data_IF_069093182031
#
_entry.id   IF_069093182031
#
_cell.length_a   1.000
_cell.length_b   1.000
_cell.length_c   1.000
_cell.angle_alpha   90.00
_cell.angle_beta   90.00
_cell.angle_gamma   90.00
#
_symmetry.space_group_name_H-M   'P 1'
#
loop_
_entity.id
_entity.type
_entity.pdbx_description
1 polymer ?
#
# COMPACT_ATOMS: atom_id res chain seq x y z
N UNK A 1 7.28 -10.36 -23.74
CA UNK A 1 6.74 -11.46 -22.77
C UNK A 1 7.10 -11.35 -22.01
N UNK A 2 6.45 -10.15 -21.00
CA UNK A 2 6.71 -9.60 -19.46
C UNK A 2 6.54 -10.74 -18.79
N UNK A 3 7.53 -11.35 -18.19
CA UNK A 3 7.40 -11.91 -17.20
C UNK A 3 8.06 -11.78 -16.01
N UNK A 4 7.00 -11.32 -14.69
CA UNK A 4 7.25 -11.19 -13.45
C UNK A 4 8.38 -10.49 -12.73
N UNK A 5 8.79 -9.55 -12.88
CA UNK A 5 9.37 -8.58 -11.94
C UNK A 5 8.62 -8.43 -10.42
N UNK A 6 7.06 -8.64 -10.75
CA UNK A 6 6.58 -8.41 -9.41
C UNK A 6 6.40 -9.72 -8.12
N UNK A 7 6.70 -11.20 -8.89
CA UNK A 7 6.74 -11.93 -8.17
C UNK A 7 8.59 -12.21 -7.36
N UNK A 8 9.00 -11.93 -7.35
CA UNK A 8 10.59 -11.77 -7.17
C UNK A 8 10.44 -10.49 -6.06
N UNK A 9 9.87 -9.10 -6.39
CA UNK A 9 10.00 -8.25 -5.29
C UNK A 9 9.00 -8.84 -4.26
N UNK A 10 8.11 -9.64 -4.05
CA UNK A 10 7.37 -10.18 -2.99
C UNK A 10 7.42 -11.11 -1.88
N UNK A 11 8.57 -12.02 -3.09
CA UNK A 11 9.30 -13.08 -2.26
C UNK A 11 10.31 -12.51 -1.46
N UNK A 12 10.94 -11.53 -1.53
CA UNK A 12 11.62 -11.15 -1.14
C UNK A 12 11.46 -10.01 0.44
N UNK A 13 10.14 -9.10 0.14
CA UNK A 13 9.70 -8.47 0.77
C UNK A 13 9.09 -9.86 2.04
N UNK A 14 8.66 -10.87 1.88
CA UNK A 14 8.01 -12.13 2.36
C UNK A 14 8.82 -12.21 3.77
N UNK A 15 10.12 -12.47 3.08
CA UNK A 15 10.86 -12.93 4.51
C UNK A 15 11.57 -12.29 5.26
N UNK A 16 12.15 -10.90 4.86
CA UNK A 16 12.23 -9.57 6.03
C UNK A 16 10.60 -9.42 6.74
N UNK A 17 9.80 -9.76 6.49
CA UNK A 17 8.57 -9.55 6.96
C UNK A 17 8.49 -10.75 8.07
N UNK A 18 8.29 -12.16 7.55
CA UNK A 18 8.03 -13.19 8.58
C UNK A 18 9.16 -13.45 9.72
N UNK A 19 10.62 -13.36 9.22
CA UNK A 19 11.60 -12.77 9.88
C UNK A 19 11.67 -12.16 11.00
N UNK A 20 10.84 -10.64 11.35
CA UNK A 20 10.82 -10.02 12.17
C UNK A 20 9.11 -10.06 13.33
N UNK A 21 8.26 -10.93 12.80
CA UNK A 21 7.35 -11.26 14.08
C UNK A 21 7.11 -12.24 14.55
N UNK A 22 8.41 -13.26 14.20
CA UNK A 22 8.64 -14.49 14.87
C UNK A 22 9.34 -14.41 16.28
N UNK A 23 9.38 -12.62 16.87
CA UNK A 23 10.14 -12.48 18.05
C UNK A 23 8.80 -12.33 19.03
N UNK A 24 7.54 -12.45 18.89
CA UNK A 24 6.56 -12.09 19.95
C UNK A 24 5.76 -13.55 19.88
N UNK A 25 6.52 -14.77 20.08
CA UNK A 25 6.17 -16.00 21.18
C UNK A 25 7.20 -17.13 21.03
N UNK A 26 7.87 -16.53 22.37
CA UNK A 26 8.81 -17.64 22.60
C UNK A 26 8.10 -19.36 22.99
N UNK A 27 8.16 -20.05 21.76
CA UNK A 27 8.35 -21.50 22.28
C UNK A 27 7.55 -22.30 20.80
N UNK A 28 8.41 -22.46 20.36
CA UNK A 28 8.00 -23.67 18.84
C UNK A 28 10.28 -24.14 18.44
N UNK A 29 9.90 -25.37 18.38
CA UNK A 29 11.15 -26.04 17.96
C UNK A 29 11.44 -26.18 16.54
N UNK A 30 12.87 -25.76 16.15
CA UNK A 30 13.08 -25.76 15.28
C UNK A 30 12.73 -27.29 14.31
N UNK A 31 12.33 -26.77 13.35
CA UNK A 31 12.50 -27.75 11.83
C UNK A 31 13.76 -27.40 11.15
N UNK A 32 14.70 -28.14 11.23
CA UNK A 32 15.78 -28.19 9.84
C UNK A 32 15.02 -28.39 8.82
N UNK A 33 14.46 -27.45 8.03
CA UNK A 33 14.33 -27.65 6.07
C UNK A 33 15.62 -27.57 5.08
N UNK A 34 15.90 -28.98 4.88
CA UNK A 34 17.59 -28.40 4.17
C UNK A 34 16.92 -27.71 2.82
N UNK A 35 17.79 -26.66 2.49
CA UNK A 35 17.78 -25.69 1.46
C UNK A 35 18.53 -26.01 0.19
N UNK A 36 18.23 -26.94 -0.78
CA UNK A 36 19.25 -27.36 -1.85
C UNK A 36 18.73 -26.48 -3.22
N UNK A 37 18.11 -25.35 -3.11
CA UNK A 37 17.89 -24.45 -4.14
C UNK A 37 18.01 -23.35 -4.09
N UNK A 38 19.69 -22.87 -4.26
CA UNK A 38 20.39 -21.88 -3.81
C UNK A 38 21.29 -21.27 -4.90
N UNK A 39 21.72 -22.44 -6.00
CA UNK A 39 23.25 -22.42 -6.93
C UNK A 39 22.80 -22.25 -8.51
N UNK A 40 21.92 -22.58 -9.14
CA UNK A 40 22.21 -21.81 -10.82
C UNK A 40 21.65 -20.43 -10.99
N UNK A 41 21.16 -19.31 -10.66
CA UNK A 41 20.02 -18.57 -11.19
C UNK A 41 21.57 -17.05 -11.06
N UNK A 42 22.82 -17.33 -11.69
CA UNK A 42 23.80 -16.25 -11.50
C UNK A 42 24.26 -16.35 -12.63
N UNK A 43 24.49 -17.48 -13.63
CA UNK A 43 24.67 -17.40 -15.23
C UNK A 43 23.43 -17.40 -16.31
N UNK A 44 22.98 -16.34 -16.50
CA UNK A 44 22.31 -16.07 -17.95
C UNK A 44 21.10 -14.82 -18.09
N UNK A 45 21.62 -13.87 -17.61
CA UNK A 45 20.89 -12.55 -18.06
C UNK A 45 22.00 -10.98 -18.08
N UNK A 46 22.90 -11.48 -19.02
CA UNK A 46 23.57 -10.07 -19.09
C UNK A 46 24.41 -10.35 -20.26
N UNK A 47 24.17 -10.53 -21.80
CA UNK A 47 24.54 -10.96 -23.04
C UNK A 47 23.55 -10.92 -24.15
N UNK A 48 22.47 -10.48 -23.78
CA UNK A 48 21.27 -9.68 -25.28
C UNK A 48 21.11 -8.53 -25.21
N UNK A 49 21.17 -7.07 -25.45
CA UNK A 49 20.95 -6.00 -25.93
C UNK A 49 21.64 -5.09 -26.20
N UNK A 50 22.48 -4.85 -27.12
CA UNK A 50 23.07 -3.85 -27.66
C UNK A 50 23.26 -4.02 -28.99
N UNK A 51 22.24 -4.06 -29.73
CA UNK A 51 22.08 -3.61 -31.49
C UNK A 51 22.28 -2.30 -31.46
N UNK A 52 23.47 -2.30 -31.94
CA UNK A 52 23.66 -0.47 -32.13
C UNK A 52 23.08 0.21 -33.33
N UNK A 53 21.87 0.99 -32.49
CA UNK A 53 21.10 2.07 -33.69
C UNK A 53 22.23 2.99 -33.91
N UNK A 54 22.57 3.60 -34.83
CA UNK A 54 23.16 4.76 -35.01
C UNK A 54 22.65 5.84 -35.25
N UNK A 55 21.64 6.80 -35.14
CA UNK A 55 21.10 7.87 -35.60
C UNK A 55 20.51 9.19 -34.71
N UNK A 56 20.87 10.16 -34.62
CA UNK A 56 20.99 11.62 -34.50
C UNK A 56 19.51 11.52 -33.64
N UNK A 57 18.59 10.89 -33.54
CA UNK A 57 16.97 10.89 -33.46
C UNK A 57 16.43 10.59 -32.38
N UNK A 58 17.60 10.17 -31.19
CA UNK A 58 17.44 9.27 -30.03
C UNK A 58 17.57 9.90 -28.88
N UNK A 59 18.04 11.26 -29.02
CA UNK A 59 18.14 11.68 -27.74
C UNK A 59 16.57 12.32 -27.24
N UNK A 60 15.49 12.57 -28.09
CA UNK A 60 14.42 13.29 -27.52
C UNK A 60 13.21 11.94 -27.74
N UNK A 61 13.22 11.21 -27.70
CA UNK A 61 12.27 10.23 -27.31
C UNK A 61 12.55 9.45 -25.87
N UNK A 62 13.74 9.35 -25.11
CA UNK A 62 14.13 9.11 -23.83
C UNK A 62 13.45 10.07 -22.86
N UNK A 63 13.56 11.54 -23.34
CA UNK A 63 13.26 12.17 -22.16
C UNK A 63 11.57 12.17 -21.84
N UNK A 64 11.16 12.27 -23.09
CA UNK A 64 9.12 12.54 -22.60
C UNK A 64 8.70 11.08 -22.04
N UNK A 65 9.55 9.95 -22.04
CA UNK A 65 9.18 8.95 -21.45
C UNK A 65 9.62 9.10 -19.69
N UNK A 66 10.64 9.15 -19.62
CA UNK A 66 10.86 9.63 -17.84
C UNK A 66 10.30 10.70 -17.22
N UNK A 67 9.32 11.66 -18.10
CA UNK A 67 8.17 12.68 -17.27
C UNK A 67 6.88 12.23 -16.75
N UNK A 68 6.92 10.91 -17.21
CA UNK A 68 5.57 10.52 -16.79
C UNK A 68 5.34 9.33 -16.02
N UNK A 69 6.53 9.17 -14.90
CA UNK A 69 6.03 8.40 -13.59
C UNK A 69 5.78 9.28 -12.25
N UNK A 70 4.52 9.65 -12.85
CA UNK A 70 3.88 10.23 -11.57
C UNK A 70 4.22 9.33 -10.36
N UNK A 71 5.05 9.58 -9.05
CA UNK A 71 4.75 8.30 -8.13
C UNK A 71 3.28 8.92 -7.34
N UNK A 72 2.60 7.75 -7.70
CA UNK A 72 1.24 7.69 -6.80
C UNK A 72 1.61 8.13 -5.63
N UNK A 73 0.39 8.51 -4.67
CA UNK A 73 0.34 8.67 -3.50
C UNK A 73 -0.97 7.64 -2.84
N UNK A 74 -0.81 6.78 -2.16
CA UNK A 74 -1.96 5.56 -1.61
C UNK A 74 -2.37 6.30 -0.05
N UNK A 75 -3.90 6.54 -0.03
CA UNK A 75 -4.69 6.42 1.22
C UNK A 75 -5.07 5.83 1.35
N UNK A 76 -4.75 4.47 2.70
CA UNK A 76 -5.67 3.70 2.93
C UNK A 76 -6.28 3.79 4.35
N UNK A 77 -7.49 3.18 4.41
CA UNK A 77 -8.56 3.41 5.29
C UNK A 77 -7.77 2.50 6.85
N UNK A 78 -7.94 2.81 7.70
CA UNK A 78 -8.07 1.83 8.88
C UNK A 78 -8.33 0.21 8.95
N UNK A 79 -8.94 0.13 8.00
CA UNK A 79 -9.98 -1.21 7.94
C UNK A 79 -8.62 -2.29 7.18
N UNK A 80 -8.26 -1.70 6.30
CA UNK A 80 -7.22 -2.15 5.51
C UNK A 80 -5.94 -2.50 6.57
N UNK A 81 -5.02 -1.61 7.65
CA UNK A 81 -4.37 -1.71 8.36
C UNK A 81 -4.41 -2.96 8.87
N UNK A 82 -5.69 -2.99 9.30
CA UNK A 82 -6.39 -4.18 10.28
C UNK A 82 -6.28 -5.61 9.06
N UNK A 83 -6.70 -5.38 8.46
CA UNK A 83 -6.90 -6.26 7.40
C UNK A 83 -5.45 -7.22 7.36
N UNK A 84 -4.66 -6.21 7.22
CA UNK A 84 -2.97 -6.42 6.96
C UNK A 84 -2.46 -6.95 8.28
N UNK A 85 -2.84 -6.57 9.58
CA UNK A 85 -2.13 -7.01 10.79
C UNK A 85 -2.66 -8.39 10.99
N UNK A 86 -4.00 -8.35 11.31
CA UNK A 86 -4.76 -9.13 11.71
C UNK A 86 -5.19 -10.39 10.82
N UNK A 87 -5.08 -10.84 9.38
CA UNK A 87 -4.59 -11.18 8.58
C UNK A 87 -6.06 -11.58 8.69
N UNK A 88 -7.33 -10.59 8.49
CA UNK A 88 -8.68 -11.19 8.74
C UNK A 88 -9.05 -11.84 7.21
N UNK A 89 -10.50 -12.46 7.54
CA UNK A 89 -11.09 -13.48 6.45
C UNK A 89 -12.51 -12.21 6.20
N UNK A 90 -13.23 -12.52 4.89
CA UNK A 90 -14.36 -11.90 4.57
C UNK A 90 -15.32 -12.81 4.88
N UNK A 91 -16.30 -12.43 4.40
CA UNK A 91 -17.79 -13.31 4.83
C UNK A 91 -17.71 -14.11 3.89
N UNK A 92 -16.79 -14.33 2.24
CA UNK A 92 -16.98 -15.76 1.84
C UNK A 92 -15.19 -16.30 1.97
N UNK A 93 -14.95 -16.21 2.99
CA UNK A 93 -13.38 -16.84 3.29
C UNK A 93 -12.66 -15.91 2.46
N UNK A 94 -12.82 -14.57 1.61
CA UNK A 94 -12.28 -14.00 1.25
C UNK A 94 -10.76 -13.62 2.21
N UNK A 95 -9.80 -13.37 1.30
CA UNK A 95 -8.06 -13.51 2.06
C UNK A 95 -7.58 -12.16 2.47
N UNK A 96 -9.06 -11.01 3.05
CA UNK A 96 -8.45 -9.56 2.99
C UNK A 96 -7.09 -9.23 3.42
N UNK A 97 -6.20 -10.28 4.12
CA UNK A 97 -4.96 -9.93 4.78
C UNK A 97 -3.87 -10.30 3.59
N UNK A 98 -4.44 -11.25 2.89
CA UNK A 98 -3.44 -11.28 1.38
C UNK A 98 -3.49 -10.48 0.45
N UNK A 99 -4.92 -10.12 0.45
CA UNK A 99 -5.53 -8.35 -0.34
C UNK A 99 -4.70 -7.30 0.11
N UNK A 100 -4.43 -7.26 1.51
CA UNK A 100 -3.83 -5.67 2.15
C UNK A 100 -2.67 -5.92 1.41
N UNK A 101 -1.92 -7.47 2.13
CA UNK A 101 -0.60 -8.10 1.71
C UNK A 101 0.42 -7.37 0.85
N UNK A 102 -0.31 -7.80 -0.24
CA UNK A 102 0.21 -7.88 -1.45
C UNK A 102 -0.02 -6.35 -2.21
N UNK A 103 -1.13 -5.60 -1.60
CA UNK A 103 -1.52 -4.10 -2.03
C UNK A 103 -0.34 -3.57 -1.62
N UNK A 104 0.58 -3.77 -0.04
CA UNK A 104 1.32 -2.93 0.44
C UNK A 104 3.03 -3.65 -0.43
N UNK A 105 3.15 -4.59 -0.85
CA UNK A 105 4.27 -4.85 -1.54
C UNK A 105 4.23 -4.68 -2.84
N UNK A 106 3.23 -4.11 -3.40
CA UNK A 106 3.02 -3.34 -4.74
C UNK A 106 2.69 -1.98 -4.84
N UNK A 107 3.17 -1.44 -3.48
CA UNK A 107 2.59 -0.02 -3.35
C UNK A 107 4.53 0.28 -3.02
N UNK A 108 5.03 -0.51 -2.05
CA UNK A 108 7.12 -0.61 -1.75
C UNK A 108 7.43 -0.99 -3.24
N UNK A 109 7.32 -2.16 -3.74
CA UNK A 109 8.15 -2.79 -4.81
C UNK A 109 7.82 -1.33 -5.93
N UNK A 110 6.91 -0.34 -6.23
CA UNK A 110 6.43 1.09 -7.14
C UNK A 110 7.15 1.76 -6.44
N UNK A 111 8.04 2.05 -5.64
CA UNK A 111 8.50 3.32 -4.80
C UNK A 111 7.12 4.43 -4.62
N UNK A 112 6.14 3.75 -4.75
CA UNK A 112 4.73 4.75 -4.39
C UNK A 112 5.05 5.17 -2.84
N UNK A 113 4.07 6.52 -2.82
CA UNK A 113 4.13 6.84 -1.11
C UNK A 113 3.00 6.34 -0.45
N UNK A 114 2.89 5.75 0.61
CA UNK A 114 1.75 5.65 1.41
C UNK A 114 1.44 7.05 2.40
N UNK A 115 0.28 7.28 2.35
CA UNK A 115 0.18 8.66 3.11
C UNK A 115 -0.63 8.30 4.93
N UNK A 116 -0.36 9.16 5.56
CA UNK A 116 -0.86 8.28 6.90
C UNK A 116 -0.94 9.62 7.41
N UNK A 117 -2.67 10.12 7.97
CA UNK A 117 -3.00 10.78 8.46
C UNK A 117 -2.97 10.90 10.14
N UNK A 118 -3.16 12.04 10.68
CA UNK A 118 -3.40 12.23 12.27
C UNK A 118 -5.00 11.80 12.64
N UNK A 119 -5.49 11.93 11.93
CA UNK A 119 -6.59 11.23 12.27
C UNK A 119 -7.11 9.64 12.04
N UNK A 120 -6.35 9.25 10.73
CA UNK A 120 -6.23 7.45 10.67
C UNK A 120 -5.84 6.85 11.72
N UNK A 121 -4.36 7.44 12.47
CA UNK A 121 -3.72 7.19 13.62
C UNK A 121 -4.52 7.16 14.93
N UNK A 122 -5.85 7.76 15.13
CA UNK A 122 -6.62 8.27 16.09
C UNK A 122 -8.06 7.07 15.72
N UNK A 123 -7.81 6.86 14.56
CA UNK A 123 -8.98 5.34 14.30
C UNK A 123 -8.80 4.14 14.96
N UNK A 124 -7.18 4.35 14.61
CA UNK A 124 -6.40 2.90 14.94
C UNK A 124 -6.56 2.86 16.87
N UNK A 125 -5.98 4.05 17.19
CA UNK A 125 -5.57 4.02 18.97
C UNK A 125 -7.36 3.81 19.23
N UNK A 126 -8.50 3.41 18.70
CA UNK A 126 -9.88 3.19 19.21
C UNK A 126 -9.49 1.21 19.59
N UNK A 127 -8.56 0.74 19.07
CA UNK A 127 -8.49 -0.68 19.40
C UNK A 127 -7.04 -1.34 19.29
N UNK A 128 -6.16 -0.61 18.98
CA UNK A 128 -4.66 -0.88 19.24
C UNK A 128 -4.11 0.24 20.09
N UNK A 129 -3.06 -0.28 21.16
CA UNK A 129 -1.98 0.78 21.44
C UNK A 129 -1.13 1.47 20.81
N UNK A 130 -0.34 2.36 20.80
CA UNK A 130 0.54 3.48 20.25
C UNK A 130 1.62 2.44 20.03
N UNK A 131 2.34 1.75 20.91
CA UNK A 131 2.85 0.86 20.27
C UNK A 131 3.25 -0.20 18.91
N UNK A 132 1.93 -0.86 19.27
CA UNK A 132 1.06 -1.68 18.03
C UNK A 132 1.26 -0.88 17.17
N UNK A 133 0.49 0.63 16.95
CA UNK A 133 0.08 1.01 15.57
C UNK A 133 1.86 1.30 15.34
N UNK A 134 2.98 1.84 15.87
CA UNK A 134 4.34 1.82 15.77
C UNK A 134 5.03 1.14 14.77
N UNK A 135 4.73 -0.57 15.57
CA UNK A 135 4.69 -1.90 14.92
C UNK A 135 4.32 -2.13 13.88
N UNK A 136 2.67 -1.56 12.96
CA UNK A 136 2.31 -2.14 11.96
C UNK A 136 3.30 -0.62 10.84
N UNK A 137 3.26 0.42 11.47
CA UNK A 137 3.55 1.35 10.82
C UNK A 137 5.52 1.29 10.09
N UNK A 138 6.01 0.66 11.27
CA UNK A 138 7.91 0.35 10.61
C UNK A 138 8.28 0.09 8.91
N UNK A 139 7.60 -1.26 8.75
CA UNK A 139 8.13 -1.28 7.95
C UNK A 139 7.88 -0.82 6.77
N UNK A 140 7.65 0.19 6.73
CA UNK A 140 7.10 1.05 5.54
C UNK A 140 7.55 2.42 6.10
N UNK A 141 8.30 2.96 6.55
CA UNK A 141 8.81 4.16 7.43
C UNK A 141 9.07 4.98 6.19
N UNK A 142 9.91 3.97 5.21
CA UNK A 142 10.62 5.00 3.79
C UNK A 142 9.67 5.29 3.25
N UNK A 143 8.90 5.09 3.05
CA UNK A 143 7.87 5.20 2.02
C UNK A 143 6.54 6.09 2.30
N UNK A 144 6.51 6.30 3.89
CA UNK A 144 5.66 6.81 4.41
C UNK A 144 5.69 8.40 4.38
N UNK A 145 4.09 9.01 3.87
CA UNK A 145 4.47 10.51 4.37
C UNK A 145 3.21 10.93 4.86
N UNK A 146 3.23 12.41 5.74
CA UNK A 146 2.65 12.28 7.11
C UNK A 146 1.41 13.21 6.81
N UNK A 147 0.62 13.14 6.99
CA UNK A 147 -0.22 14.73 6.11
C UNK A 147 -1.14 15.30 7.85
N UNK A 148 -1.69 16.31 8.08
CA UNK A 148 -2.12 16.37 9.16
C UNK A 148 -3.31 16.84 8.68
N UNK A 149 -4.46 16.58 9.15
CA UNK A 149 -6.23 17.18 9.28
C UNK A 149 -6.30 18.56 9.89
N UNK A 150 -7.07 19.60 8.66
CA UNK A 150 -6.71 20.67 9.33
C UNK A 150 -8.33 21.08 10.02
N UNK A 151 -8.77 21.78 10.63
CA UNK A 151 -9.82 22.34 11.02
C UNK A 151 -11.11 22.86 9.66
N UNK A 152 -10.48 23.46 9.07
CA UNK A 152 -11.42 23.51 7.86
C UNK A 152 -12.05 22.34 7.31
N UNK A 153 -11.04 21.30 7.06
CA UNK A 153 -11.47 20.17 6.14
C UNK A 153 -12.46 19.15 7.45
N UNK A 154 -12.11 19.21 8.94
CA UNK A 154 -13.02 18.80 9.51
C UNK A 154 -14.78 19.54 9.70
N UNK A 155 -14.48 21.16 9.13
CA UNK A 155 -15.90 21.93 9.32
C UNK A 155 -16.41 21.36 8.48
N UNK A 156 -15.80 21.17 7.00
CA UNK A 156 -16.29 21.01 5.59
C UNK A 156 -17.15 19.21 5.73
N UNK A 157 -16.32 18.27 6.17
CA UNK A 157 -16.54 17.16 6.76
C UNK A 157 -17.75 16.75 7.40
N UNK A 158 -18.19 17.58 8.23
CA UNK A 158 -19.21 17.88 9.22
C UNK A 158 -20.28 18.05 8.51
N UNK A 159 -20.36 19.19 7.69
CA UNK A 159 -21.41 19.53 6.74
C UNK A 159 -22.08 18.53 6.09
N UNK A 160 -21.18 18.29 5.17
CA UNK A 160 -21.32 17.33 4.16
C UNK A 160 -21.90 16.03 5.00
N UNK A 161 -21.35 15.18 5.74
CA UNK A 161 -21.60 14.09 6.46
C UNK A 161 -23.28 14.52 7.33
N UNK A 162 -23.49 15.47 6.89
CA UNK A 162 -25.18 15.77 7.66
C UNK A 162 -26.01 15.71 6.34
N UNK A 163 -25.33 16.50 4.97
CA UNK A 163 -25.96 16.66 4.10
C UNK A 163 -26.17 14.96 3.07
N UNK A 164 -25.64 14.38 3.29
CA UNK A 164 -25.57 13.44 3.00
C UNK A 164 -26.10 12.07 4.10
N UNK A 165 -26.07 12.30 5.11
CA UNK A 165 -26.38 10.81 5.95
C UNK A 165 -25.55 9.96 6.63
N UNK A 166 -23.67 10.59 6.47
CA UNK A 166 -23.03 9.84 6.20
C UNK A 166 -21.95 9.74 7.34
N UNK A 167 -21.47 9.22 7.92
CA UNK A 167 -20.32 9.31 9.43
C UNK A 167 -19.35 10.11 8.29
N UNK A 168 -19.04 11.15 9.57
CA UNK A 168 -18.29 12.18 9.52
C UNK A 168 -16.57 11.92 9.34
N UNK A 169 -16.19 10.81 9.86
CA UNK A 169 -15.03 9.84 9.44
C UNK A 169 -14.68 9.86 7.71
N UNK A 170 -15.15 8.96 7.63
CA UNK A 170 -15.27 8.52 6.00
C UNK A 170 -15.71 9.47 5.39
N UNK A 171 -16.48 10.57 5.23
CA UNK A 171 -16.31 11.67 4.84
C UNK A 171 -14.77 12.58 4.64
N UNK A 172 -14.57 12.76 5.78
CA UNK A 172 -12.89 13.35 6.47
C UNK A 172 -12.11 12.54 5.85
N UNK A 173 -12.06 11.40 5.77
CA UNK A 173 -11.14 10.26 4.36
C UNK A 173 -11.33 10.95 3.20
N UNK A 174 -12.17 10.92 2.90
CA UNK A 174 -12.57 11.43 1.26
C UNK A 174 -12.18 12.87 0.99
N UNK A 175 -12.18 13.65 1.53
CA UNK A 175 -11.57 15.18 1.46
C UNK A 175 -10.02 14.82 1.58
N UNK A 176 -10.03 14.60 2.44
CA UNK A 176 -8.19 14.25 2.77
C UNK A 176 -7.50 13.62 1.45
N UNK A 177 -8.30 12.52 0.77
CA UNK A 177 -7.94 11.96 -0.53
C UNK A 177 -7.85 12.88 -1.43
N UNK A 178 -9.40 14.12 -1.65
CA UNK A 178 -8.95 14.76 -2.66
C UNK A 178 -8.38 16.23 -2.40
N UNK A 179 -7.83 16.48 -1.24
CA UNK A 179 -7.00 17.68 -1.25
C UNK A 179 -5.65 17.81 -1.63
N UNK A 180 -5.35 16.38 -1.71
CA UNK A 180 -3.76 15.37 -1.10
C UNK A 180 -3.74 14.92 -2.36
N UNK A 181 -4.81 14.57 -3.41
CA UNK A 181 -4.36 14.10 -4.99
C UNK A 181 -4.19 12.46 -4.37
N UNK A 182 -4.66 11.82 -3.83
CA UNK A 182 -4.51 10.63 -3.10
C UNK A 182 -5.43 9.64 -3.61
N UNK A 183 -5.39 8.18 -3.79
CA UNK A 183 -5.60 7.27 -4.48
C UNK A 183 -6.33 6.60 -3.07
N UNK A 184 -7.50 6.38 -2.51
CA UNK A 184 -8.01 6.21 -1.51
C UNK A 184 -8.96 4.73 -1.87
N UNK A 185 -7.95 3.95 -0.76
CA UNK A 185 -8.18 2.62 -0.81
C UNK A 185 -9.14 1.90 0.65
N UNK A 186 -10.03 1.81 0.20
CA UNK A 186 -10.73 1.18 1.71
C UNK A 186 -11.78 0.33 0.88
N UNK A 187 -12.55 -0.88 1.89
CA UNK A 187 -13.88 -1.80 1.77
C UNK A 187 -15.04 -0.75 1.77
N UNK A 188 -15.12 -0.10 2.51
CA UNK A 188 -16.38 1.08 3.13
C UNK A 188 -17.09 1.17 1.87
N UNK A 189 -18.26 0.39 1.92
CA UNK A 189 -19.47 1.40 1.21
C UNK A 189 -20.13 2.39 1.07
N UNK A 190 -20.30 2.91 2.09
CA UNK A 190 -20.20 4.46 2.42
C UNK A 190 -19.51 5.27 1.20
N UNK A 191 -18.68 5.05 0.67
CA UNK A 191 -17.33 5.84 -0.30
C UNK A 191 -18.30 5.58 -1.33
N UNK A 192 -18.99 4.91 -1.54
CA UNK A 192 -19.68 4.95 -3.17
C UNK A 192 -20.47 6.01 -3.52
N UNK A 193 -21.21 6.80 -2.27
CA UNK A 193 -21.89 8.30 -1.93
C UNK A 193 -20.87 9.55 -2.39
N UNK A 194 -19.49 9.32 -1.65
CA UNK A 194 -18.40 10.06 -2.29
C UNK A 194 -17.74 10.03 -3.28
N UNK A 195 -18.07 9.52 -4.55
CA UNK A 195 -17.46 9.59 -5.68
C UNK A 195 -16.96 10.61 -6.42
N UNK A 196 -18.27 11.11 -6.06
CA UNK A 196 -17.68 13.07 -6.67
C UNK A 196 -16.62 13.76 -5.90
N UNK A 197 -16.30 13.21 -4.57
CA UNK A 197 -15.23 13.95 -4.18
C UNK A 197 -13.89 13.45 -3.89
N UNK A 198 -14.19 11.63 -4.29
CA UNK A 198 -12.59 11.20 -4.13
C UNK A 198 -13.25 9.73 -4.58
N UNK A 199 -12.54 9.36 -6.09
CA UNK A 199 -12.73 7.76 -6.29
C UNK A 199 -11.76 6.98 -5.10
N UNK A 200 -12.78 6.23 -4.58
CA UNK A 200 -11.90 4.65 -3.68
C UNK A 200 -12.07 3.67 -4.76
N UNK A 201 -11.42 2.75 -4.12
CA UNK A 201 -10.86 1.51 -4.64
C UNK A 201 -10.72 0.36 -3.43
N UNK A 202 -11.18 -0.96 -4.24
CA UNK A 202 -10.45 -2.35 -3.33
C UNK A 202 -9.19 -2.34 -3.49
N UNK A 203 -8.67 -3.00 -1.97
CA UNK A 203 -7.15 -3.51 -2.87
C UNK A 203 -7.15 -4.73 -3.84
N UNK A 204 -8.47 -5.13 -4.09
CA UNK A 204 -8.06 -6.27 -5.25
C UNK A 204 -8.49 -5.52 -6.35
N UNK A 205 -8.55 -4.68 -6.26
CA UNK A 205 -9.13 -4.03 -8.15
C UNK A 205 -7.52 -3.44 -8.42
N UNK A 206 -6.91 -2.84 -7.70
CA UNK A 206 -5.42 -2.67 -7.84
C UNK A 206 -4.41 -3.36 -7.78
N UNK A 207 -3.92 -4.61 -7.28
CA UNK A 207 -2.66 -5.44 -7.72
C UNK A 207 -3.09 -6.15 -8.81
#
# INVERSE_FOLDING_TARGET
MHQDITENALYMSYREFSGRFSSINNKQKALKIPCQFCRVWHILVFELFTVGVKGDKQKDIKEASFLRYQMKKYYLDASIWIDLYENRKGFNNEPLGDFAWKLFGLIKASKNKLVISDFLVRELESNYSIEEINGMIKPFEDIIERVFVTKKQKDEAKILAQERSLPPGDVLHSILARDNNLILITRDKHFVQLTDISRSYKPEEII
#
